data_IF_283334127631
#
_entry.id   IF_283334127631
#
_cell.length_a   1.000
_cell.length_b   1.000
_cell.length_c   1.000
_cell.angle_alpha   90.00
_cell.angle_beta   90.00
_cell.angle_gamma   90.00
#
_symmetry.space_group_name_H-M   'P 1'
#
loop_
_entity.id
_entity.type
_entity.pdbx_description
1 polymer ?
#
# COMPACT_ATOMS: atom_id res chain seq x y z
N UNK A 1 -5.06 8.03 -0.21
CA UNK A 1 -4.76 7.86 -1.91
C UNK A 1 -4.35 6.42 -2.32
N UNK A 2 -5.02 6.05 -3.19
CA UNK A 2 -4.96 4.73 -3.00
C UNK A 2 -4.69 4.25 -4.53
N UNK A 3 -3.27 3.97 -4.88
CA UNK A 3 -2.64 3.03 -6.09
C UNK A 3 -2.69 1.70 -6.81
N UNK A 4 -3.32 1.87 -7.65
CA UNK A 4 -3.66 0.70 -8.65
C UNK A 4 -2.07 0.22 -9.50
N UNK A 5 -1.16 -0.23 -8.62
CA UNK A 5 -0.19 -0.94 -9.48
C UNK A 5 -0.47 -2.54 -10.56
N UNK A 6 -2.00 -3.09 -10.32
CA UNK A 6 -2.36 -4.43 -11.06
C UNK A 6 -1.66 -5.60 -10.84
N UNK A 7 -1.18 -5.54 -8.88
CA UNK A 7 -0.62 -6.85 -8.64
C UNK A 7 -1.35 -7.85 -8.05
N UNK A 8 -2.49 -7.30 -7.62
CA UNK A 8 -3.97 -8.12 -7.36
C UNK A 8 -4.48 -8.94 -8.17
N UNK A 9 -3.84 -8.78 -9.78
CA UNK A 9 -4.29 -9.68 -10.56
C UNK A 9 -3.66 -11.30 -10.80
N UNK A 10 -2.32 -11.48 -9.87
CA UNK A 10 -1.73 -12.56 -9.54
C UNK A 10 -2.33 -13.12 -8.01
N UNK A 11 -3.14 -12.71 -7.37
CA UNK A 11 -3.44 -12.77 -6.44
C UNK A 11 -4.87 -14.29 -6.63
N UNK A 12 -4.64 -14.91 -5.46
CA UNK A 12 -5.14 -16.60 -5.91
C UNK A 12 -5.24 -17.22 -7.56
N UNK A 13 -4.28 -16.67 -8.17
CA UNK A 13 -3.86 -17.05 -9.53
C UNK A 13 -2.20 -17.49 -9.57
N UNK A 14 -1.16 -16.97 -9.32
CA UNK A 14 0.26 -17.03 -9.12
C UNK A 14 0.86 -16.64 -8.02
N UNK A 15 0.12 -17.17 -6.78
CA UNK A 15 0.85 -16.93 -5.60
C UNK A 15 2.52 -16.57 -5.23
N UNK A 16 2.97 -17.62 -5.58
CA UNK A 16 4.53 -17.77 -6.06
C UNK A 16 4.89 -16.40 -6.43
N UNK A 17 5.10 -15.96 -7.21
CA UNK A 17 4.85 -14.58 -7.98
C UNK A 17 4.67 -13.80 -7.03
N UNK A 18 3.32 -13.52 -6.73
CA UNK A 18 2.76 -12.33 -6.20
C UNK A 18 3.78 -12.22 -4.52
N UNK A 19 4.08 -13.48 -4.22
CA UNK A 19 5.04 -13.37 -3.04
C UNK A 19 6.22 -12.81 -2.78
N UNK A 20 6.85 -13.64 -4.23
CA UNK A 20 8.41 -13.43 -4.28
C UNK A 20 8.64 -11.55 -4.53
N UNK A 21 8.08 -10.58 -5.02
CA UNK A 21 8.18 -9.52 -5.46
C UNK A 21 6.97 -8.52 -6.02
N UNK A 22 7.42 -7.31 -5.53
CA UNK A 22 6.04 -6.69 -5.86
C UNK A 22 6.54 -5.03 -6.41
N UNK A 23 5.71 -4.80 -7.51
CA UNK A 23 6.19 -2.88 -7.44
C UNK A 23 5.45 -2.42 -6.47
N UNK A 24 5.78 -1.36 -6.44
CA UNK A 24 5.43 -0.09 -5.19
C UNK A 24 6.06 1.05 -5.46
N UNK A 25 5.55 2.11 -4.37
CA UNK A 25 6.81 3.41 -4.35
C UNK A 25 7.61 3.55 -3.65
N UNK A 26 8.75 4.18 -4.00
CA UNK A 26 10.00 4.23 -3.07
C UNK A 26 10.08 5.53 -2.42
N UNK A 27 11.11 5.69 -1.62
CA UNK A 27 10.90 6.69 -0.64
C UNK A 27 10.68 8.20 -1.04
N UNK A 28 11.10 8.90 -2.48
CA UNK A 28 11.25 10.11 -3.10
C UNK A 28 9.19 10.40 -3.39
N UNK A 29 8.47 9.37 -3.66
CA UNK A 29 7.50 9.06 -4.16
C UNK A 29 6.26 9.32 -2.57
N UNK A 30 6.77 8.45 -1.57
CA UNK A 30 6.66 8.52 0.10
C UNK A 30 6.39 9.68 0.35
N UNK A 31 7.83 10.42 0.69
CA UNK A 31 7.74 11.90 0.94
C UNK A 31 7.32 13.06 0.49
N UNK A 32 7.09 12.65 -1.25
CA UNK A 32 6.26 13.63 -1.49
C UNK A 32 4.72 13.23 -1.61
N UNK A 33 4.21 11.83 -1.40
CA UNK A 33 2.80 11.70 -0.64
C UNK A 33 2.71 12.41 0.39
N UNK A 34 3.25 12.21 1.29
CA UNK A 34 3.14 12.78 2.59
C UNK A 34 3.32 14.42 2.98
N UNK A 35 3.70 15.03 2.27
CA UNK A 35 3.54 16.12 2.14
C UNK A 35 2.11 16.72 1.48
N UNK A 36 1.10 15.66 1.16
CA UNK A 36 -0.43 16.27 0.67
C UNK A 36 -1.16 15.88 1.80
N UNK A 37 -0.53 15.30 2.96
CA UNK A 37 -1.34 15.25 4.26
C UNK A 37 -2.19 14.47 4.32
N UNK A 38 -2.15 12.69 3.86
CA UNK A 38 -3.22 12.08 3.54
C UNK A 38 -3.22 11.04 5.24
N UNK A 39 -4.64 11.18 5.27
CA UNK A 39 -4.33 10.14 6.37
C UNK A 39 -3.90 8.65 6.32
N UNK A 40 -4.33 8.28 5.31
CA UNK A 40 -4.07 6.86 4.57
C UNK A 40 -3.14 7.01 3.21
N UNK A 41 -2.55 5.91 2.92
CA UNK A 41 -1.99 5.42 1.51
C UNK A 41 -2.45 3.96 1.52
N UNK A 42 -2.64 3.17 0.36
CA UNK A 42 -3.49 2.19 0.01
C UNK A 42 -3.13 1.99 -1.16
N UNK A 43 -2.55 0.65 -1.54
CA UNK A 43 -2.36 -0.05 -2.95
C UNK A 43 -2.88 -1.34 -2.65
N UNK A 44 -3.16 -2.07 -4.14
CA UNK A 44 -3.56 -3.53 -4.74
C UNK A 44 -1.85 -4.05 -4.59
N UNK A 45 -1.40 -4.11 -3.87
CA UNK A 45 0.17 -4.96 -3.36
C UNK A 45 0.58 -5.38 -2.16
N UNK A 46 1.48 -6.10 -1.88
CA UNK A 46 1.35 -6.56 -0.38
C UNK A 46 2.55 -6.05 0.42
N UNK A 47 2.59 -4.41 -0.16
CA UNK A 47 3.26 -4.06 0.73
C UNK A 47 3.23 -2.43 0.62
N UNK A 48 2.88 -1.59 -0.43
CA UNK A 48 2.58 -0.42 -0.97
C UNK A 48 3.82 -0.06 -1.48
N UNK A 49 4.98 -0.41 -0.84
CA UNK A 49 6.65 0.33 -1.37
C UNK A 49 7.26 -0.92 -2.63
N UNK A 50 7.80 -0.67 -2.89
CA UNK A 50 9.00 -2.03 -3.95
C UNK A 50 9.42 -3.06 -2.75
N UNK A 51 8.94 -4.33 -3.54
CA UNK A 51 9.58 -5.35 -2.63
C UNK A 51 10.22 -6.35 -3.40
N UNK A 52 11.53 -6.74 -3.81
CA UNK A 52 12.77 -6.30 -2.64
C UNK A 52 12.85 -4.66 -2.73
N UNK A 53 13.33 -4.22 -1.53
CA UNK A 53 14.00 -2.88 -2.10
C UNK A 53 15.34 -3.24 -2.88
N UNK A 54 15.55 -1.74 -3.84
CA UNK A 54 16.73 -1.97 -4.36
C UNK A 54 18.11 -1.37 -4.28
N UNK A 55 18.10 -1.31 -2.77
CA UNK A 55 19.27 -0.91 -1.76
C UNK A 55 18.73 -2.35 -0.81
N UNK A 56 19.67 -3.64 -0.96
CA UNK A 56 19.69 -4.69 0.15
C UNK A 56 19.79 -4.32 1.57
N UNK A 57 20.50 -3.50 1.66
CA UNK A 57 20.67 -3.20 3.17
C UNK A 57 19.56 -1.98 3.80
N UNK A 58 18.46 -2.08 3.07
CA UNK A 58 17.27 -1.10 3.92
C UNK A 58 15.74 -1.96 3.12
N UNK A 59 15.05 -2.32 4.79
CA UNK A 59 13.73 -3.14 4.55
C UNK A 59 12.50 -1.80 4.96
N UNK A 60 11.80 -2.17 3.71
CA UNK A 60 10.30 -1.62 4.25
C UNK A 60 10.82 0.08 4.99
N UNK A 61 11.28 0.63 3.95
CA UNK A 61 11.83 2.52 4.06
C UNK A 61 10.38 2.74 3.88
N UNK A 62 9.82 2.99 3.06
CA UNK A 62 8.55 3.60 2.75
C UNK A 62 7.43 3.06 4.17
N UNK A 63 7.48 2.47 4.70
CA UNK A 63 6.73 2.03 6.04
C UNK A 63 7.25 2.66 7.26
N UNK A 64 8.54 3.24 7.34
CA UNK A 64 9.50 4.24 8.24
C UNK A 64 8.33 5.47 8.03
N UNK A 65 8.61 5.76 6.56
CA UNK A 65 8.10 7.20 6.36
C UNK A 65 7.14 7.12 6.80
N UNK A 66 5.69 6.39 6.35
CA UNK A 66 4.59 6.63 6.30
C UNK A 66 3.80 6.58 7.60
N UNK A 67 4.59 5.49 8.43
CA UNK A 67 3.80 4.97 9.56
C UNK A 67 4.55 5.93 11.27
N UNK A 68 5.69 6.04 10.85
CA UNK A 68 6.76 6.59 12.11
C UNK A 68 6.62 7.84 11.95
N UNK A 69 7.41 8.16 10.70
CA UNK A 69 7.59 9.75 10.56
C UNK A 69 6.25 10.74 10.32
N UNK A 70 5.21 10.28 9.66
CA UNK A 70 4.19 10.79 9.38
C UNK A 70 2.98 10.61 9.95
N UNK A 71 2.82 9.70 10.43
CA UNK A 71 1.64 9.04 11.18
C UNK A 71 0.57 9.28 10.27
N UNK A 72 1.05 8.53 8.81
CA UNK A 72 0.35 8.13 7.70
C UNK A 72 -0.26 6.40 7.68
N UNK A 73 -1.36 6.29 7.66
CA UNK A 73 -2.09 4.49 7.93
C UNK A 73 -1.57 4.11 6.22
N UNK A 74 -1.16 3.01 6.09
CA UNK A 74 -0.88 1.74 5.09
C UNK A 74 -1.89 0.99 4.84
N UNK A 75 -2.66 0.74 3.88
CA UNK A 75 -3.62 -0.44 3.45
C UNK A 75 -3.10 -1.10 1.98
N UNK A 76 -2.90 -2.24 2.50
CA UNK A 76 -2.18 -3.69 1.70
C UNK A 76 -3.42 -4.07 0.35
N UNK A 77 -2.70 -5.26 -0.26
CA UNK A 77 -3.78 -5.92 -0.78
C UNK A 77 -5.52 -5.56 -1.00
N UNK A 78 -5.38 -4.44 -1.31
CA UNK A 78 -6.76 -3.77 -1.88
C UNK A 78 -7.02 -4.17 -3.50
N UNK A 79 -8.47 -3.95 -3.41
CA UNK A 79 -9.44 -4.38 -4.66
C UNK A 79 -9.47 -3.15 -5.33
N UNK A 80 -8.92 -3.35 -6.61
CA UNK A 80 -8.64 -1.76 -7.47
C UNK A 80 -8.95 -2.09 -9.21
N UNK A 81 -9.47 -3.13 -9.21
CA UNK A 81 -9.51 -3.51 -10.27
C UNK A 81 -10.42 -2.61 -11.56
N UNK A 82 -11.95 -3.01 -10.53
CA UNK A 82 -13.07 -2.44 -10.90
C UNK A 82 -12.94 -0.81 -11.05
N UNK A 83 -12.42 -0.41 -9.95
CA UNK A 83 -12.39 1.07 -10.12
C UNK A 83 -11.48 1.70 -10.93
N UNK A 84 -10.45 1.01 -11.09
CA UNK A 84 -9.31 1.32 -11.97
C UNK A 84 -10.02 0.73 -13.53
N UNK A 85 -10.92 0.22 -14.32
CA UNK A 85 -11.33 0.13 -15.34
C UNK A 85 -12.43 1.17 -15.76
N UNK A 86 -13.31 1.66 -14.52
CA UNK A 86 -14.39 3.18 -14.78
C UNK A 86 -13.71 4.16 -14.63
N UNK A 87 -12.57 4.10 -14.42
CA UNK A 87 -12.26 5.46 -14.27
C UNK A 87 -11.92 6.08 -13.43
N UNK A 88 -13.00 5.43 -12.23
CA UNK A 88 -13.28 6.32 -10.90
C UNK A 88 -12.38 6.32 -10.24
N UNK A 89 -11.55 7.81 -9.66
CA UNK A 89 -10.56 8.42 -9.29
C UNK A 89 -10.86 9.06 -7.98
N UNK A 90 -11.95 9.37 -7.35
CA UNK A 90 -12.58 9.94 -6.42
C UNK A 90 -13.88 9.35 -5.81
N UNK A 91 -13.85 8.85 -4.41
CA UNK A 91 -15.26 8.01 -4.07
C UNK A 91 -15.13 8.46 -2.71
N UNK A 92 -16.16 8.16 -1.89
CA UNK A 92 -16.25 7.74 -0.58
C UNK A 92 -15.69 6.39 -0.23
N UNK A 93 -14.48 6.67 0.45
CA UNK A 93 -14.00 5.77 1.06
C UNK A 93 -14.24 4.81 2.30
N UNK A 94 -14.86 4.14 3.16
CA UNK A 94 -15.12 3.31 4.21
C UNK A 94 -14.02 2.56 4.86
N UNK A 95 -13.17 2.49 5.54
CA UNK A 95 -12.25 1.34 6.47
C UNK A 95 -12.96 1.66 7.75
N UNK A 96 -12.65 0.55 8.47
CA UNK A 96 -12.91 0.20 9.65
C UNK A 96 -11.96 -0.52 10.27
N UNK A 97 -10.81 -0.50 11.02
CA UNK A 97 -10.13 -2.18 11.79
C UNK A 97 -10.65 -2.30 13.04
N UNK A 98 -10.33 -3.80 13.04
CA UNK A 98 -11.60 -4.26 14.71
C UNK A 98 -10.67 -3.74 15.47
N UNK A 99 -11.36 -3.53 16.63
CA UNK A 99 -11.40 -3.34 17.51
C UNK A 99 -10.45 -3.71 18.47
N UNK A 100 -9.14 -4.05 18.25
CA UNK A 100 -8.05 -5.09 18.94
C UNK A 100 -7.31 -4.30 19.53
N UNK A 101 -7.53 -4.61 20.79
CA UNK A 101 -6.42 -4.32 21.57
C UNK A 101 -5.02 -4.85 21.51
N UNK A 102 -3.86 -3.53 21.74
CA UNK A 102 -2.73 -3.62 21.32
C UNK A 102 -2.33 -3.95 19.74
N UNK A 103 -3.38 -3.99 18.85
CA UNK A 103 -3.17 -4.69 17.60
C UNK A 103 -2.48 -3.24 16.72
N UNK A 104 -1.96 -3.63 16.36
CA UNK A 104 -0.99 -2.32 15.02
C UNK A 104 -1.40 -2.50 13.73
N UNK A 105 -2.31 -3.56 13.46
CA UNK A 105 -3.22 -3.15 12.00
C UNK A 105 -4.31 -4.19 12.23
N UNK A 106 -5.28 -4.21 11.56
CA UNK A 106 -6.47 -5.17 11.24
C UNK A 106 -6.67 -5.27 9.70
N UNK A 107 -7.50 -6.79 9.05
CA UNK A 107 -7.88 -7.50 7.74
C UNK A 107 -9.38 -6.43 7.95
#
# INVERSE_FOLDING_TARGET
>A
ILIRTGWSSLWGKDNARYGARSPGIGVAAAEWLAKRRPMLVGADNPSVEVSPNPDPNVNLPVHQVMLVVHGIHLIENLRLDELGAQAVYEFAFLVQPLKMQGGTGST
#
